data_IF_942407909708
#
_entry.id   IF_942407909708
#
_cell.length_a   1.000
_cell.length_b   1.000
_cell.length_c   1.000
_cell.angle_alpha   90.00
_cell.angle_beta   90.00
_cell.angle_gamma   90.00
#
_symmetry.space_group_name_H-M   'P 1'
#
loop_
_entity.id
_entity.type
_entity.pdbx_description
1 polymer ?
#
# COMPACT_ATOMS: atom_id res chain seq x y z
N UNK A 1 7.32 -35.44 7.75
CA UNK A 1 7.39 -34.28 7.97
C UNK A 1 6.73 -33.08 6.64
N UNK A 2 5.47 -33.21 6.47
CA UNK A 2 4.80 -32.06 5.80
C UNK A 2 4.73 -30.50 6.06
N UNK A 3 5.65 -30.37 4.95
CA UNK A 3 5.91 -28.92 4.23
C UNK A 3 4.48 -28.13 4.81
N UNK A 4 3.99 -27.47 5.54
CA UNK A 4 2.77 -26.81 5.04
C UNK A 4 3.36 -25.77 3.91
N UNK A 5 2.56 -25.23 2.99
CA UNK A 5 2.56 -23.85 1.89
C UNK A 5 2.66 -22.75 3.47
N UNK A 6 3.72 -22.26 2.93
CA UNK A 6 3.69 -21.08 3.54
C UNK A 6 2.90 -20.08 3.04
N UNK A 7 1.91 -19.47 3.79
CA UNK A 7 0.69 -18.31 3.38
C UNK A 7 1.53 -17.35 3.61
N UNK A 8 1.10 -16.79 2.16
CA UNK A 8 1.54 -15.50 2.24
C UNK A 8 0.65 -14.37 3.08
N UNK A 9 1.25 -13.43 4.08
CA UNK A 9 0.67 -12.92 4.57
C UNK A 9 0.52 -11.27 4.63
N UNK A 10 -0.21 -10.93 5.36
CA UNK A 10 -0.26 -9.41 5.27
C UNK A 10 1.12 -8.97 5.88
N UNK A 11 1.71 -9.01 6.88
CA UNK A 11 3.15 -8.98 6.85
C UNK A 11 4.05 -8.92 6.32
N UNK A 12 3.98 -10.23 5.42
CA UNK A 12 4.84 -10.31 4.27
C UNK A 12 4.58 -9.54 2.78
N UNK A 13 3.36 -8.94 2.85
CA UNK A 13 2.92 -7.79 1.74
C UNK A 13 3.55 -6.59 2.12
N UNK A 14 3.42 -6.10 3.36
CA UNK A 14 4.34 -4.91 4.43
C UNK A 14 5.58 -4.78 3.84
N UNK A 15 6.41 -6.19 4.46
CA UNK A 15 7.84 -6.35 4.26
C UNK A 15 8.11 -6.17 2.97
N UNK A 16 7.62 -6.97 1.86
CA UNK A 16 7.37 -6.94 0.47
C UNK A 16 7.72 -5.38 -0.20
N UNK A 17 6.38 -4.51 0.25
CA UNK A 17 6.73 -3.17 -0.12
C UNK A 17 6.98 -1.97 0.21
N UNK A 18 7.81 -2.23 2.13
CA UNK A 18 8.87 -1.43 2.40
C UNK A 18 10.32 -1.84 1.75
N UNK A 19 10.67 -3.08 1.28
CA UNK A 19 11.40 -3.43 0.72
C UNK A 19 11.59 -2.76 -0.65
N UNK A 20 10.95 -2.60 -1.16
CA UNK A 20 10.74 -2.19 -2.66
C UNK A 20 10.93 -0.40 -2.55
N UNK A 21 10.22 -0.14 -1.66
CA UNK A 21 10.64 1.33 -1.35
C UNK A 21 11.83 1.49 -1.17
N UNK A 22 12.16 1.09 -0.38
CA UNK A 22 13.97 1.15 -0.41
C UNK A 22 15.18 1.26 -1.63
N UNK A 23 14.23 0.37 -2.22
CA UNK A 23 15.08 0.18 -3.74
C UNK A 23 14.57 0.79 -4.37
N UNK A 24 13.97 2.02 -4.14
CA UNK A 24 13.58 3.30 -5.14
C UNK A 24 12.31 2.62 -6.25
N UNK A 25 11.79 1.54 -5.61
CA UNK A 25 10.42 0.37 -6.40
C UNK A 25 9.06 1.19 -5.78
N UNK A 26 8.12 1.07 -6.66
CA UNK A 26 6.43 0.80 -5.55
C UNK A 26 6.21 -0.72 -6.35
N UNK A 27 5.11 -0.83 -5.46
CA UNK A 27 4.29 -1.62 -6.19
C UNK A 27 3.08 -1.35 -6.33
N UNK A 28 2.75 -2.22 -7.98
CA UNK A 28 1.33 -1.75 -8.12
C UNK A 28 0.36 -2.98 -7.70
N UNK A 29 -0.39 -3.50 -7.23
CA UNK A 29 -1.57 -4.26 -7.38
C UNK A 29 -2.44 -4.18 -8.44
N UNK A 30 -2.88 -4.59 -8.97
CA UNK A 30 -4.42 -4.61 -9.93
C UNK A 30 -5.27 -5.13 -9.44
N UNK A 31 -6.41 -5.03 -10.26
CA UNK A 31 -8.01 -5.20 -9.59
C UNK A 31 -8.43 -6.81 -9.19
N UNK A 32 -7.38 -7.52 -10.16
CA UNK A 32 -7.16 -9.32 -10.19
C UNK A 32 -6.03 -9.75 -8.89
N UNK A 33 -5.49 -9.09 -7.98
CA UNK A 33 -4.34 -9.08 -7.07
C UNK A 33 -2.94 -9.46 -7.92
N UNK A 34 -2.64 -9.18 -9.16
CA UNK A 34 -1.55 -9.58 -9.37
C UNK A 34 -0.50 -8.50 -9.17
N UNK A 35 0.71 -8.72 -8.43
CA UNK A 35 1.58 -7.61 -8.25
C UNK A 35 2.88 -7.16 -8.92
N UNK A 36 2.85 -5.81 -9.75
CA UNK A 36 4.01 -5.75 -10.14
C UNK A 36 4.88 -4.72 -9.48
N UNK A 37 6.21 -4.57 -9.66
CA UNK A 37 7.01 -3.94 -9.36
C UNK A 37 7.77 -2.87 -10.30
N UNK A 38 7.20 -1.45 -9.69
CA UNK A 38 7.60 -0.33 -11.19
C UNK A 38 8.02 0.26 -9.98
N UNK A 39 9.42 0.99 -11.48
CA UNK A 39 9.88 1.99 -10.51
C UNK A 39 9.64 3.11 -10.06
N UNK A 40 10.13 3.98 -8.96
CA UNK A 40 8.96 4.57 -8.26
C UNK A 40 8.72 6.56 -9.23
N UNK A 41 9.92 6.87 -10.19
CA UNK A 41 9.94 7.44 -11.15
C UNK A 41 8.92 7.41 -11.95
N UNK A 42 7.90 5.94 -11.95
CA UNK A 42 6.80 6.08 -13.10
C UNK A 42 5.34 6.13 -12.27
N UNK A 43 5.95 6.45 -10.86
CA UNK A 43 4.43 6.20 -10.52
C UNK A 43 4.10 7.87 -10.20
N UNK A 44 3.08 7.86 -10.22
CA UNK A 44 2.63 9.21 -10.34
C UNK A 44 2.57 10.08 -8.79
N UNK A 45 3.23 11.31 -8.51
CA UNK A 45 3.32 11.67 -7.55
C UNK A 45 2.03 11.42 -6.87
N UNK A 46 1.64 10.80 -5.22
CA UNK A 46 0.76 10.65 -4.75
C UNK A 46 0.06 12.14 -5.08
N UNK A 47 -1.07 11.88 -5.76
CA UNK A 47 -1.72 13.15 -5.17
C UNK A 47 -2.32 13.58 -3.28
N UNK A 48 -1.61 14.38 -3.17
CA UNK A 48 -1.87 14.56 -2.08
C UNK A 48 -3.16 15.69 -2.21
N UNK A 49 -4.51 14.84 -2.81
CA UNK A 49 -5.58 16.03 -2.71
C UNK A 49 -5.67 16.51 -1.22
N UNK A 50 -5.67 17.43 -0.48
CA UNK A 50 -5.04 18.67 0.57
C UNK A 50 -6.65 17.53 0.89
N UNK A 51 -6.72 17.10 2.29
CA UNK A 51 -8.09 17.10 3.07
C UNK A 51 -9.00 18.06 2.90
N UNK A 52 -9.85 18.91 2.13
CA UNK A 52 -10.13 19.44 2.20
C UNK A 52 -10.28 19.90 3.44
N UNK A 53 -10.47 21.46 3.96
CA UNK A 53 -10.38 22.03 4.89
C UNK A 53 -11.13 21.66 6.28
N UNK A 54 -11.11 21.46 7.87
CA UNK A 54 -11.35 20.96 8.69
C UNK A 54 -12.89 21.79 8.73
N UNK A 55 -13.96 21.28 7.70
CA UNK A 55 -15.26 21.78 7.94
C UNK A 55 -15.87 21.73 9.09
N UNK A 56 -15.45 22.79 10.06
CA UNK A 56 -15.73 22.90 11.36
C UNK A 56 -17.45 22.16 10.95
N UNK A 57 -17.68 21.51 12.36
CA UNK A 57 -19.20 21.27 12.89
C UNK A 57 -19.59 20.31 12.26
N UNK A 58 -18.87 19.05 11.86
CA UNK A 58 -20.25 17.72 11.92
C UNK A 58 -19.26 16.81 12.69
N UNK A 59 -19.83 17.00 13.61
CA UNK A 59 -19.47 15.72 14.76
C UNK A 59 -19.91 14.74 14.18
N UNK A 60 -18.59 13.54 14.25
CA UNK A 60 -19.09 12.15 14.13
C UNK A 60 -18.62 11.52 14.81
N UNK A 61 -18.45 10.61 16.09
CA UNK A 61 -18.30 10.62 17.26
C UNK A 61 -17.86 9.09 16.58
N UNK A 62 -16.74 8.06 16.44
CA UNK A 62 -16.10 7.17 16.44
C UNK A 62 -15.52 6.25 17.33
N UNK A 63 -16.34 5.10 18.29
CA UNK A 63 -15.47 5.24 20.03
C UNK A 63 -14.65 3.91 19.47
#
# INVERSE_FOLDING_TARGET
MSRRPARFTEADAVRAANAAKRAGMAVKIDSEGAFWLIPLDFVPPPTLQPNPEPLAGKKTLVF
#
